data_IF_502824028947
#
_entry.id   IF_502824028947
#
_cell.length_a   1.000
_cell.length_b   1.000
_cell.length_c   1.000
_cell.angle_alpha   90.00
_cell.angle_beta   90.00
_cell.angle_gamma   90.00
#
_symmetry.space_group_name_H-M   'P 1'
#
loop_
_entity.id
_entity.type
_entity.pdbx_description
1 polymer ?
#
# COMPACT_ATOMS: atom_id res chain seq x y z
N UNK A 1 5.22 -11.65 -1.49
CA UNK A 1 6.20 -12.22 -0.55
C UNK A 1 7.33 -12.85 -0.43
N UNK A 2 7.79 -12.63 0.45
CA UNK A 2 9.20 -12.86 0.58
C UNK A 2 9.85 -13.73 1.51
N UNK A 3 10.52 -14.98 1.83
CA UNK A 3 10.89 -15.40 3.52
C UNK A 3 12.77 -15.26 3.22
N UNK A 4 13.23 -14.98 4.28
CA UNK A 4 14.40 -14.74 4.51
C UNK A 4 14.85 -15.65 5.93
N UNK A 5 15.90 -15.66 5.91
CA UNK A 5 16.73 -16.81 6.84
C UNK A 5 17.64 -16.38 7.54
N UNK A 6 17.88 -15.73 8.92
CA UNK A 6 18.82 -14.69 9.04
C UNK A 6 18.97 -15.75 10.55
N UNK A 7 20.08 -16.23 11.24
CA UNK A 7 21.02 -17.10 12.17
C UNK A 7 19.87 -18.03 12.78
N UNK A 8 19.35 -19.15 11.55
CA UNK A 8 18.43 -19.99 11.47
C UNK A 8 17.09 -19.43 11.64
N UNK A 9 16.44 -18.17 11.89
CA UNK A 9 15.07 -17.46 12.23
C UNK A 9 14.47 -16.88 10.81
N UNK A 10 13.25 -17.20 10.71
CA UNK A 10 12.57 -17.39 9.45
C UNK A 10 11.46 -16.23 9.98
N UNK A 11 12.00 -15.24 8.60
CA UNK A 11 11.07 -13.93 8.87
C UNK A 11 10.16 -14.15 6.99
N UNK A 12 9.10 -13.86 7.54
CA UNK A 12 8.26 -13.43 5.87
C UNK A 12 7.46 -12.26 5.74
N UNK A 13 8.23 -11.43 5.12
CA UNK A 13 7.75 -10.23 4.43
C UNK A 13 7.00 -10.07 3.33
N UNK A 14 6.00 -9.10 3.42
CA UNK A 14 5.26 -8.93 1.69
C UNK A 14 5.79 -7.24 1.18
N UNK A 15 6.32 -6.23 1.81
CA UNK A 15 6.40 -5.42 1.18
C UNK A 15 7.63 -4.48 1.50
N UNK A 16 7.96 -4.74 2.82
CA UNK A 16 9.23 -4.49 3.12
C UNK A 16 10.30 -5.34 2.48
N UNK A 17 11.37 -4.47 1.79
CA UNK A 17 12.81 -4.58 1.33
C UNK A 17 13.43 -5.59 2.46
N UNK A 18 14.05 -6.65 1.87
CA UNK A 18 14.86 -7.92 2.82
C UNK A 18 16.09 -7.16 3.35
N UNK A 19 16.85 -5.92 2.47
CA UNK A 19 17.64 -5.30 3.17
C UNK A 19 17.35 -4.57 4.05
N UNK A 20 16.25 -4.33 5.02
CA UNK A 20 15.76 -4.42 6.35
C UNK A 20 16.37 -4.84 7.20
N UNK A 21 17.28 -6.16 6.82
CA UNK A 21 17.97 -6.82 7.93
C UNK A 21 19.36 -6.42 8.11
N UNK A 22 19.70 -5.24 7.10
CA UNK A 22 20.88 -4.76 7.05
C UNK A 22 21.66 -3.22 7.77
N UNK A 23 21.80 -2.71 8.40
CA UNK A 23 21.29 -1.53 8.65
C UNK A 23 21.97 -0.88 8.05
N UNK A 24 23.05 -0.77 7.21
CA UNK A 24 23.90 -0.04 6.68
C UNK A 24 23.39 -0.07 4.91
N UNK A 25 22.51 -1.12 4.81
CA UNK A 25 21.42 -0.79 3.35
C UNK A 25 20.13 0.21 3.97
N UNK A 26 19.84 0.95 2.64
CA UNK A 26 18.59 1.56 2.32
C UNK A 26 17.66 0.65 2.05
N UNK A 27 16.51 0.53 2.85
CA UNK A 27 15.43 -0.16 2.01
C UNK A 27 14.28 0.57 1.59
N UNK A 28 14.35 0.82 0.05
CA UNK A 28 12.91 1.54 -0.61
C UNK A 28 11.71 0.87 -1.05
N UNK A 29 11.13 1.59 -0.59
CA UNK A 29 9.43 1.50 -1.00
C UNK A 29 9.34 2.49 -2.23
N UNK A 30 9.53 1.90 -3.65
CA UNK A 30 9.77 2.67 -4.83
C UNK A 30 8.25 3.12 -5.30
N UNK A 31 8.09 3.99 -6.36
CA UNK A 31 6.99 5.18 -6.64
C UNK A 31 6.15 4.08 -8.05
N UNK A 32 6.64 2.90 -7.96
CA UNK A 32 5.71 1.66 -9.02
C UNK A 32 5.71 0.99 -8.52
N UNK A 33 5.70 0.82 -6.91
CA UNK A 33 5.09 0.12 -6.01
C UNK A 33 3.29 0.36 -5.38
N UNK A 34 2.58 -0.33 -5.20
CA UNK A 34 1.15 -0.50 -4.79
C UNK A 34 1.37 -0.96 -3.33
N UNK A 35 0.93 0.31 -2.52
CA UNK A 35 1.04 -0.27 -0.89
C UNK A 35 -0.04 -0.01 -0.07
N UNK A 36 -0.36 -1.35 0.55
CA UNK A 36 -1.61 -1.33 1.45
C UNK A 36 -1.36 -0.84 3.07
N UNK A 37 -1.40 0.33 3.61
CA UNK A 37 -1.00 0.64 4.38
C UNK A 37 -1.02 0.14 5.65
N UNK A 38 -2.28 -0.67 6.10
CA UNK A 38 -2.58 -1.39 6.75
C UNK A 38 -1.62 -2.78 7.13
N UNK A 39 -1.31 -3.64 5.89
CA UNK A 39 -0.20 -4.68 5.87
C UNK A 39 0.98 -3.77 5.90
N UNK A 40 1.12 -2.66 5.66
CA UNK A 40 2.70 -2.21 5.95
C UNK A 40 2.98 -2.01 7.49
N UNK A 41 2.03 -1.51 8.38
CA UNK A 41 1.95 -0.61 9.74
C UNK A 41 2.42 -2.23 10.36
N UNK A 42 1.24 -3.48 9.98
CA UNK A 42 1.27 -4.93 10.57
C UNK A 42 2.54 -5.35 10.32
N UNK A 43 3.29 -5.06 9.27
CA UNK A 43 4.66 -5.65 8.98
C UNK A 43 5.83 -4.48 9.38
N UNK A 44 5.70 -3.58 9.79
CA UNK A 44 6.40 -3.12 10.60
C UNK A 44 6.20 -3.03 12.43
N UNK A 45 5.51 -3.09 12.68
CA UNK A 45 5.12 -4.09 14.34
C UNK A 45 5.37 -5.35 14.38
N UNK A 46 5.58 -6.23 13.46
CA UNK A 46 6.29 -7.59 13.60
C UNK A 46 7.67 -7.24 13.75
N UNK A 47 8.42 -6.42 12.62
CA UNK A 47 9.30 -6.49 12.81
C UNK A 47 9.96 -5.76 14.12
N UNK A 48 9.58 -4.49 14.65
CA UNK A 48 9.88 -4.05 15.94
C UNK A 48 9.87 -5.24 16.97
N UNK A 49 8.42 -5.78 17.36
CA UNK A 49 8.76 -7.12 18.12
C UNK A 49 9.44 -8.02 17.70
N UNK A 50 10.54 -8.58 17.10
CA UNK A 50 11.40 -9.16 16.50
C UNK A 50 12.40 -8.50 17.06
N UNK A 51 12.77 -7.52 17.34
CA UNK A 51 13.66 -6.43 17.06
C UNK A 51 14.72 -5.88 16.19
N UNK A 52 13.98 -6.24 15.43
CA UNK A 52 14.93 -5.42 13.72
C UNK A 52 14.46 -3.72 13.50
N UNK A 53 15.40 -3.25 13.43
CA UNK A 53 15.41 -1.85 13.27
C UNK A 53 14.70 -1.74 11.64
N UNK A 54 14.16 -0.49 12.10
CA UNK A 54 13.28 0.10 10.36
C UNK A 54 13.39 1.66 9.78
N UNK A 55 14.70 1.81 10.53
CA UNK A 55 15.47 3.13 10.43
C UNK A 55 15.74 3.33 9.14
N UNK A 56 16.72 2.37 8.12
CA UNK A 56 16.67 2.47 7.07
C UNK A 56 15.39 2.40 6.04
N UNK A 57 14.05 2.39 6.58
CA UNK A 57 13.00 2.24 5.60
C UNK A 57 12.99 3.61 4.56
N UNK A 58 12.91 3.73 3.50
CA UNK A 58 12.28 4.70 3.34
C UNK A 58 10.65 4.45 2.15
N UNK A 59 10.42 5.38 2.01
CA UNK A 59 8.40 4.94 1.11
C UNK A 59 8.69 6.56 0.45
N UNK A 60 8.48 6.02 -0.89
CA UNK A 60 8.19 7.29 -1.73
C UNK A 60 6.53 7.38 -1.53
N UNK A 61 6.82 8.76 -1.44
CA UNK A 61 5.65 9.51 -1.38
C UNK A 61 4.73 9.76 -3.00
N UNK A 62 5.36 9.22 -4.06
CA UNK A 62 4.34 8.82 -5.00
C UNK A 62 4.13 7.62 -5.27
N UNK A 63 4.33 6.90 -4.13
CA UNK A 63 3.44 5.10 -4.44
C UNK A 63 1.95 5.05 -4.24
N UNK A 64 1.48 4.56 -5.08
CA UNK A 64 -0.35 4.45 -5.22
C UNK A 64 -0.38 3.30 -3.77
N UNK A 65 -1.51 3.91 -2.95
CA UNK A 65 -2.64 3.24 -1.75
C UNK A 65 -3.82 2.42 -2.24
N UNK A 66 -2.95 1.21 -1.90
CA UNK A 66 -4.47 0.26 -1.51
C UNK A 66 -5.42 0.44 -0.59
N UNK A 67 -6.87 0.91 -1.17
CA UNK A 67 -7.49 0.79 0.00
C UNK A 67 -8.44 0.05 0.09
N UNK A 68 -9.28 0.01 1.09
CA UNK A 68 -10.65 -1.11 0.99
C UNK A 68 -11.30 -1.35 -0.34
N UNK A 69 -11.85 -0.43 -0.78
CA UNK A 69 -12.42 -0.46 -2.30
C UNK A 69 -11.55 -0.82 -3.36
N UNK A 70 -10.14 -0.79 -3.46
CA UNK A 70 -9.68 -2.06 -4.14
C UNK A 70 -9.82 -3.31 -3.63
N UNK A 71 -9.68 -3.89 -2.88
CA UNK A 71 -9.86 -5.12 -2.20
C UNK A 71 -11.13 -5.47 -2.57
N UNK A 72 -11.99 -4.80 -2.54
CA UNK A 72 -13.86 -5.23 -2.83
C UNK A 72 -14.16 -5.63 -4.41
N UNK A 73 -13.39 -4.70 -4.86
CA UNK A 73 -13.12 -4.82 -6.19
C UNK A 73 -12.96 -5.75 -6.66
N UNK A 74 -11.63 -6.08 -6.40
CA UNK A 74 -11.01 -7.21 -6.90
C UNK A 74 -11.66 -8.59 -6.42
N UNK A 75 -12.57 -8.82 -5.36
CA UNK A 75 -12.93 -9.59 -4.74
C UNK A 75 -14.46 -9.78 -5.63
N UNK A 76 -15.27 -8.66 -6.21
CA UNK A 76 -16.12 -8.70 -6.74
C UNK A 76 -16.07 -8.75 -8.15
N UNK A 77 -15.26 -8.62 -8.68
CA UNK A 77 -14.71 -8.78 -10.14
C UNK A 77 -14.39 -10.32 -10.73
N UNK A 78 -13.30 -10.97 -9.56
CA UNK A 78 -13.15 -12.24 -9.51
C UNK A 78 -14.53 -12.91 -9.23
N UNK A 79 -15.76 -12.78 -8.39
CA UNK A 79 -16.63 -13.61 -8.59
C UNK A 79 -17.21 -14.02 -9.90
N UNK A 80 -17.62 -12.34 -10.01
CA UNK A 80 -18.44 -12.15 -11.54
C UNK A 80 -17.93 -12.90 -12.39
N UNK A 81 -16.65 -13.79 -12.56
CA UNK A 81 -16.11 -14.21 -13.69
C UNK A 81 -16.09 -15.76 -13.66
N UNK A 82 -16.89 -16.23 -12.56
CA UNK A 82 -17.80 -17.58 -12.93
C UNK A 82 -16.04 -18.62 -12.58
N UNK A 83 -16.03 -19.18 -13.65
CA UNK A 83 -15.34 -20.46 -14.26
C UNK A 83 -14.25 -19.87 -15.41
N UNK A 84 -13.92 -18.39 -15.47
CA UNK A 84 -13.04 -17.76 -16.17
C UNK A 84 -12.21 -16.65 -14.79
N UNK A 85 -12.51 -17.32 -14.02
CA UNK A 85 -11.51 -17.09 -12.73
C UNK A 85 -10.09 -16.66 -13.04
N UNK A 86 -9.53 -15.87 -12.57
CA UNK A 86 -7.78 -15.18 -13.23
C UNK A 86 -6.83 -15.84 -11.88
N UNK A 87 -7.67 -16.16 -10.46
CA UNK A 87 -7.34 -16.56 -9.53
C UNK A 87 -6.41 -15.95 -8.57
N UNK A 88 -6.91 -14.13 -8.60
CA UNK A 88 -6.21 -13.37 -8.04
C UNK A 88 -5.99 -13.63 -6.48
N UNK A 89 -4.99 -13.50 -5.99
CA UNK A 89 -4.93 -13.03 -4.51
C UNK A 89 -6.22 -12.35 -3.60
N UNK A 90 -7.16 -11.70 -4.03
CA UNK A 90 -7.69 -10.77 -3.18
C UNK A 90 -7.22 -9.43 -2.56
N UNK A 91 -6.32 -9.10 -3.14
CA UNK A 91 -5.53 -8.21 -2.05
C UNK A 91 -5.35 -6.85 -2.86
N UNK A 92 -6.19 -6.35 -4.28
CA UNK A 92 -7.00 -5.57 -4.64
C UNK A 92 -5.51 -4.63 -5.60
N UNK A 93 -4.20 -5.34 -5.90
CA UNK A 93 -3.47 -4.81 -6.88
C UNK A 93 -3.51 -4.30 -8.14
N UNK A 94 -4.47 -5.22 -9.16
CA UNK A 94 -4.89 -4.55 -9.84
C UNK A 94 -5.77 -4.00 -10.22
N UNK A 95 -7.22 -3.94 -9.09
CA UNK A 95 -7.68 -2.11 -9.41
C UNK A 95 -6.59 -1.00 -8.87
N UNK A 96 -6.08 -1.04 -7.86
CA UNK A 96 -4.81 0.17 -7.80
C UNK A 96 -4.55 0.22 -8.69
N UNK A 97 -3.31 -0.35 -9.49
CA UNK A 97 -2.87 0.19 -10.50
C UNK A 97 -3.72 0.36 -11.79
N UNK A 98 -5.12 -0.05 -11.98
CA UNK A 98 -5.95 0.26 -12.32
C UNK A 98 -6.76 1.94 -12.22
N UNK A 99 -6.53 2.22 -11.06
CA UNK A 99 -6.15 3.78 -10.76
C UNK A 99 -5.84 4.73 -11.01
N UNK A 100 -4.19 4.22 -10.65
CA UNK A 100 -3.12 4.52 -10.76
C UNK A 100 -3.02 5.22 -12.67
N UNK A 101 -3.49 4.38 -13.40
CA UNK A 101 -3.63 4.61 -14.91
C UNK A 101 -4.62 5.49 -15.11
N UNK A 102 -5.56 5.55 -14.88
CA UNK A 102 -6.73 6.04 -14.73
C UNK A 102 -6.90 7.98 -14.36
N UNK A 103 -5.55 7.77 -13.42
CA UNK A 103 -5.21 9.43 -12.83
C UNK A 103 -5.88 9.87 -11.42
N UNK A 104 -6.88 8.76 -10.87
CA UNK A 104 -7.68 9.21 -10.41
C UNK A 104 -7.04 8.38 -8.44
N UNK A 105 -5.83 7.15 -8.56
CA UNK A 105 -5.11 7.16 -7.46
C UNK A 105 -4.78 7.65 -6.39
N UNK A 106 -5.10 7.77 -5.19
CA UNK A 106 -4.68 8.10 -4.27
C UNK A 106 -2.67 7.71 -3.96
N UNK A 107 -2.05 8.80 -3.68
CA UNK A 107 -1.08 8.65 -3.44
C UNK A 107 -0.63 8.56 -1.96
N UNK A 108 0.76 8.15 -1.51
CA UNK A 108 1.01 8.30 -0.29
C UNK A 108 1.06 9.57 0.58
N UNK A 109 1.39 10.34 -0.35
CA UNK A 109 1.08 12.35 -0.11
C UNK A 109 0.06 13.00 -0.13
N UNK A 110 -1.12 11.94 -0.78
CA UNK A 110 -2.07 12.36 -0.22
C UNK A 110 -2.90 11.91 0.83
N UNK A 111 -2.52 10.53 1.03
CA UNK A 111 -2.94 10.00 2.29
C UNK A 111 -2.70 11.01 3.80
N UNK A 112 -1.54 11.32 3.46
CA UNK A 112 -0.59 11.63 4.88
C UNK A 112 -1.50 13.47 5.08
N UNK A 113 -2.09 13.89 3.98
CA UNK A 113 -2.58 15.03 4.05
C UNK A 113 -4.12 14.79 4.37
N UNK A 114 -4.78 15.04 5.14
CA UNK A 114 -5.97 14.92 5.59
C UNK A 114 -6.92 15.52 4.79
N UNK A 115 -7.28 16.56 4.51
CA UNK A 115 -8.22 17.21 3.83
C UNK A 115 -7.85 16.71 2.26
N UNK A 116 -6.72 16.44 1.54
CA UNK A 116 -6.66 16.18 0.07
C UNK A 116 -7.16 14.61 0.54
N UNK A 117 -6.64 13.92 1.33
CA UNK A 117 -7.27 12.51 1.53
C UNK A 117 -8.58 12.23 1.68
N UNK A 118 -9.59 12.85 2.65
CA UNK A 118 -10.67 13.28 2.42
C UNK A 118 -11.22 13.66 1.28
N UNK A 119 -11.43 14.53 0.87
CA UNK A 119 -11.58 14.87 -0.73
C UNK A 119 -11.37 14.08 -1.44
N UNK A 120 -10.56 13.51 -1.86
CA UNK A 120 -9.85 12.22 -3.15
C UNK A 120 -10.67 10.94 -2.32
N UNK A 121 -10.56 10.58 -1.07
CA UNK A 121 -11.64 9.18 -1.18
C UNK A 121 -12.95 9.47 -1.04
N UNK A 122 -13.70 10.46 -0.74
CA UNK A 122 -14.99 10.78 -1.38
C UNK A 122 -15.43 10.56 -2.55
N UNK A 123 -14.64 11.51 -3.28
CA UNK A 123 -14.53 11.14 -4.79
C UNK A 123 -14.64 9.61 -5.23
N UNK A 124 -13.75 9.44 -5.06
CA UNK A 124 -13.42 8.01 -5.35
C UNK A 124 -14.17 6.66 -4.93
N UNK A 125 -14.37 6.97 -3.49
CA UNK A 125 -15.60 5.89 -2.71
C UNK A 125 -17.01 6.10 -3.49
N UNK A 126 -17.68 7.41 -3.80
CA UNK A 126 -18.90 7.77 -4.28
C UNK A 126 -18.85 6.58 -5.79
N UNK A 127 -17.58 6.46 -6.50
CA UNK A 127 -17.52 5.91 -7.82
C UNK A 127 -17.47 4.29 -7.50
N UNK A 128 -16.25 4.33 -6.94
CA UNK A 128 -16.80 2.46 -6.67
C UNK A 128 -18.30 1.60 -5.70
N UNK A 129 -18.64 2.53 -4.69
CA UNK A 129 -19.97 2.41 -4.26
C UNK A 129 -21.00 2.32 -5.60
N UNK A 130 -21.18 3.15 -6.61
CA UNK A 130 -22.03 2.88 -7.41
C UNK A 130 -21.81 1.94 -7.98
N UNK A 131 -20.48 1.56 -8.34
CA UNK A 131 -20.16 0.34 -9.03
C UNK A 131 -20.34 -0.69 -8.24
N UNK A 132 -20.57 -1.16 -6.76
CA UNK A 132 -20.78 -2.02 -5.76
C UNK A 132 -22.09 -2.48 -5.98
N UNK A 133 -22.78 -1.05 -5.57
CA UNK A 133 -24.48 -1.11 -5.38
C UNK A 133 -24.97 -1.66 -7.07
N UNK A 134 -24.77 -0.70 -7.82
CA UNK A 134 -25.61 -0.94 -9.02
C UNK A 134 -25.23 -2.19 -10.05
N UNK A 135 -24.01 -2.51 -10.18
CA UNK A 135 -23.22 -3.70 -11.28
C UNK A 135 -23.37 -5.11 -10.33
N UNK A 136 -22.70 -4.79 -9.25
CA UNK A 136 -22.40 -6.16 -8.08
C UNK A 136 -23.81 -6.75 -7.44
N UNK A 137 -24.58 -5.47 -7.32
CA UNK A 137 -25.74 -5.90 -5.89
C UNK A 137 -24.82 -6.38 -4.62
N UNK A 138 -23.74 -5.32 -4.35
CA UNK A 138 -23.23 -5.26 -2.81
C UNK A 138 -23.36 -4.14 -2.34
N UNK A 139 -22.78 -4.32 -1.00
CA UNK A 139 -23.23 -3.17 -0.18
C UNK A 139 -22.09 -2.16 -0.11
N UNK A 140 -22.61 -0.93 -0.23
CA UNK A 140 -21.97 0.38 -0.10
C UNK A 140 -20.17 0.30 1.26
N UNK A 141 -19.48 0.66 1.15
CA UNK A 141 -18.18 1.25 2.13
C UNK A 141 -18.55 1.86 2.64
N UNK A 142 -18.51 2.44 3.71
CA UNK A 142 -18.70 3.63 4.83
C UNK A 142 -17.05 4.56 4.62
N UNK A 143 -17.44 5.61 4.33
CA UNK A 143 -16.27 6.97 4.19
C UNK A 143 -15.29 7.08 5.42
N UNK A 144 -16.65 7.01 6.67
CA UNK A 144 -15.75 7.58 7.87
C UNK A 144 -15.06 6.43 8.82
N UNK A 145 -15.60 4.93 8.14
CA UNK A 145 -14.90 3.87 8.47
C UNK A 145 -13.70 4.12 7.77
N UNK A 146 -13.26 4.04 6.74
CA UNK A 146 -11.76 4.12 5.98
C UNK A 146 -11.15 5.17 6.16
N UNK A 147 -12.21 6.36 6.12
CA UNK A 147 -11.31 7.69 6.30
C UNK A 147 -10.52 7.47 7.39
N UNK A 148 -11.22 7.06 9.10
CA UNK A 148 -10.23 7.00 10.07
C UNK A 148 -9.37 6.57 10.11
N UNK A 149 -9.49 5.27 9.72
CA UNK A 149 -8.33 3.83 9.63
C UNK A 149 -7.39 3.92 8.64
N UNK A 150 -7.53 4.24 7.75
CA UNK A 150 -6.31 5.12 6.77
C UNK A 150 -5.64 6.41 7.07
N UNK A 151 -6.52 7.10 7.05
CA UNK A 151 -5.71 8.14 8.18
C UNK A 151 -4.62 8.09 9.22
N UNK A 152 -4.85 7.34 9.84
CA UNK A 152 -4.34 7.04 11.32
C UNK A 152 -3.11 5.73 10.54
N UNK A 153 -3.01 4.88 9.67
CA UNK A 153 -1.91 4.95 9.03
C UNK A 153 -1.00 4.98 8.83
N UNK A 154 -1.63 6.15 7.55
CA UNK A 154 -0.56 7.02 6.92
C UNK A 154 0.12 8.02 8.08
N UNK A 155 -0.61 8.40 9.32
CA UNK A 155 0.44 8.91 10.24
C UNK A 155 1.60 8.66 10.73
N UNK A 156 0.98 6.93 10.91
CA UNK A 156 2.36 5.94 11.48
C UNK A 156 3.17 5.75 10.18
N UNK A 157 3.00 6.12 9.53
CA UNK A 157 4.19 5.76 8.45
C UNK A 157 4.79 6.43 7.78
N UNK A 158 4.31 7.86 8.12
CA UNK A 158 4.97 9.16 7.76
C UNK A 158 6.32 9.63 8.07
N UNK A 159 7.13 8.79 9.08
CA UNK A 159 8.11 9.05 9.16
C UNK A 159 9.29 8.50 8.36
N UNK A 160 8.47 7.18 7.13
CA UNK A 160 9.71 6.75 6.41
C UNK A 160 9.17 7.27 4.92
N UNK A 161 8.35 8.37 5.09
CA UNK A 161 7.99 9.43 3.44
C UNK A 161 8.52 10.05 3.00
N UNK A 162 9.10 10.21 1.91
CA UNK A 162 10.25 10.62 1.27
C UNK A 162 10.19 10.42 0.08
N UNK A 163 10.95 11.86 -0.73
CA UNK A 163 10.94 11.40 -2.54
C UNK A 163 12.20 10.88 -2.39
N UNK A 164 11.52 9.15 -2.56
CA UNK A 164 12.52 8.34 -3.01
C UNK A 164 13.72 8.58 -4.18
N UNK A 165 13.21 9.44 -5.35
CA UNK A 165 13.94 9.32 -6.43
C UNK A 165 15.38 10.54 -6.13
N UNK A 166 15.31 11.07 -5.22
CA UNK A 166 16.35 11.91 -4.87
C UNK A 166 17.29 11.09 -4.30
N UNK A 167 17.11 10.31 -3.41
CA UNK A 167 17.49 9.73 -2.34
C UNK A 167 18.27 8.05 -3.12
N UNK A 168 17.68 7.75 -4.24
CA UNK A 168 18.29 6.95 -5.26
C UNK A 168 19.33 7.08 -6.02
N UNK A 169 18.87 8.60 -6.69
CA UNK A 169 20.23 9.16 -7.61
C UNK A 169 20.93 9.53 -6.85
N UNK A 170 21.39 10.18 -5.39
CA UNK A 170 22.28 10.35 -4.37
C UNK A 170 22.96 9.10 -4.40
N UNK A 171 22.21 7.85 -4.29
CA UNK A 171 22.97 6.66 -3.78
C UNK A 171 23.90 6.17 -4.80
N UNK A 172 23.65 6.08 -6.06
CA UNK A 172 24.06 5.81 -7.39
C UNK A 172 25.23 6.84 -7.39
N UNK A 173 25.02 7.87 -7.51
CA UNK A 173 26.41 9.17 -7.77
C UNK A 173 27.31 8.92 -6.63
N UNK A 174 26.94 8.37 -5.40
CA UNK A 174 27.78 8.13 -4.60
C UNK A 174 28.81 6.50 -4.26
N UNK A 175 28.31 6.05 -5.66
CA UNK A 175 28.40 4.19 -5.49
C UNK A 175 28.14 3.57 -4.64
N UNK A 176 26.96 3.62 -4.08
CA UNK A 176 26.55 2.94 -3.07
C UNK A 176 25.17 1.96 -3.38
#
# INVERSE_FOLDING_TARGET
GHTIVIDGKKFKLHLIPSGIFFPEKISVIGNGVVVNPKSLVKELAYLHEEGVSTDSLRISDRAHVILPYHIELDRLQEESKGDNKIGTTIKGIGPAYMDKAARVGIRIADLLDRDVFAERLRINLEEKNRQFTKLYDAEALSFDDIFEEYYEYGQQIKQYVTDTSVILNDALDNGK
#
